data_IF_563211324607
#
_entry.id   IF_563211324607
#
_cell.length_a   1.000
_cell.length_b   1.000
_cell.length_c   1.000
_cell.angle_alpha   90.00
_cell.angle_beta   90.00
_cell.angle_gamma   90.00
#
_symmetry.space_group_name_H-M   'P 1'
#
loop_
_entity.id
_entity.type
_entity.pdbx_description
1 polymer ?
#
# COMPACT_ATOMS: atom_id res chain seq x y z
N UNK A 1 -0.91 24.53 -19.30
CA UNK A 1 -1.76 23.77 -20.34
C UNK A 1 -0.58 22.48 -20.41
N UNK A 2 -1.32 21.18 -20.17
CA UNK A 2 -0.83 20.10 -20.65
C UNK A 2 -0.67 19.88 -21.81
N UNK A 3 0.13 19.23 -22.19
CA UNK A 3 0.51 19.53 -23.82
C UNK A 3 -0.21 18.11 -24.83
N UNK A 4 -1.00 18.01 -25.99
CA UNK A 4 -1.37 16.82 -26.37
C UNK A 4 -0.55 15.31 -26.29
N UNK A 5 0.70 15.17 -26.10
CA UNK A 5 1.34 14.77 -25.83
C UNK A 5 1.30 13.82 -24.65
N UNK A 6 1.63 14.69 -23.61
CA UNK A 6 1.23 14.52 -22.47
C UNK A 6 0.21 13.47 -21.60
N UNK A 7 -0.90 13.68 -22.31
CA UNK A 7 -2.51 13.37 -22.00
C UNK A 7 -2.70 12.19 -23.05
N UNK A 8 -1.67 11.71 -23.77
CA UNK A 8 -1.66 10.81 -24.87
C UNK A 8 -0.84 10.00 -24.05
N UNK A 9 0.47 9.98 -23.23
CA UNK A 9 1.26 9.57 -22.47
C UNK A 9 0.72 8.49 -21.37
N UNK A 10 0.05 9.11 -20.45
CA UNK A 10 -0.79 8.70 -19.66
C UNK A 10 -1.69 8.04 -19.54
N UNK A 11 -2.19 8.41 -20.75
CA UNK A 11 -3.62 7.48 -21.15
C UNK A 11 -2.85 5.88 -21.22
N UNK A 12 -1.61 6.16 -21.63
CA UNK A 12 -1.13 4.18 -22.77
C UNK A 12 -0.14 4.09 -21.64
N UNK A 13 -0.02 4.57 -20.43
CA UNK A 13 0.90 4.60 -19.33
C UNK A 13 0.47 2.94 -18.94
N UNK A 14 1.35 1.52 -18.81
CA UNK A 14 0.55 0.40 -18.55
C UNK A 14 1.85 -0.68 -18.20
N UNK A 15 2.92 -0.44 -18.35
CA UNK A 15 3.96 -1.06 -17.87
C UNK A 15 4.72 -0.54 -16.89
N UNK A 16 5.76 -1.13 -16.04
CA UNK A 16 7.01 -0.82 -15.09
C UNK A 16 8.17 -0.11 -16.03
N UNK A 17 8.40 -0.84 -17.44
CA UNK A 17 9.13 -0.04 -18.34
C UNK A 17 9.03 1.70 -18.72
N UNK A 18 7.92 1.69 -19.07
CA UNK A 18 7.00 3.01 -19.43
C UNK A 18 6.94 4.24 -18.15
N UNK A 19 6.75 3.26 -16.64
CA UNK A 19 6.95 4.34 -15.95
C UNK A 19 8.38 4.50 -15.26
N UNK A 20 9.37 3.84 -15.26
CA UNK A 20 11.00 4.01 -15.34
C UNK A 20 11.77 5.24 -16.06
N UNK A 21 11.08 4.90 -17.45
CA UNK A 21 11.78 5.48 -18.61
C UNK A 21 11.29 7.10 -18.47
N UNK A 22 10.02 7.48 -18.01
CA UNK A 22 9.71 8.86 -17.67
C UNK A 22 9.93 9.12 -15.85
N UNK A 23 10.61 8.51 -15.35
CA UNK A 23 10.85 8.53 -14.28
C UNK A 23 12.52 9.51 -13.84
N UNK A 24 13.11 8.58 -14.81
CA UNK A 24 14.54 8.93 -15.54
C UNK A 24 14.63 9.98 -16.51
N UNK A 25 13.78 10.10 -17.49
CA UNK A 25 13.78 11.45 -18.59
C UNK A 25 13.72 12.57 -17.38
N UNK A 26 12.17 12.44 -16.26
CA UNK A 26 12.34 13.95 -15.93
C UNK A 26 12.95 13.89 -14.76
N UNK A 27 13.78 13.37 -14.23
CA UNK A 27 14.35 13.28 -12.94
C UNK A 27 13.60 13.00 -11.47
N UNK A 28 12.28 12.10 -11.69
CA UNK A 28 11.66 11.96 -10.32
C UNK A 28 11.04 10.91 -10.02
N UNK A 29 10.33 10.79 -9.07
CA UNK A 29 9.80 9.67 -8.00
C UNK A 29 9.00 9.43 -8.66
N UNK A 30 8.31 7.52 -8.45
CA UNK A 30 7.52 7.54 -8.70
C UNK A 30 5.66 7.71 -7.96
N UNK A 31 6.31 8.49 -6.77
CA UNK A 31 5.09 9.02 -6.10
C UNK A 31 5.16 10.43 -6.95
N UNK A 32 5.93 11.03 -8.01
CA UNK A 32 5.64 12.02 -8.60
C UNK A 32 4.69 12.11 -10.05
N UNK A 33 5.18 10.15 -10.48
CA UNK A 33 4.22 10.24 -11.64
C UNK A 33 2.96 9.85 -11.79
N UNK A 34 2.75 8.99 -9.83
CA UNK A 34 1.60 8.73 -9.65
C UNK A 34 0.61 10.27 -9.70
N UNK A 35 1.01 11.10 -9.28
CA UNK A 35 0.58 12.62 -8.65
C UNK A 35 0.18 12.86 -9.99
N UNK A 36 0.89 13.04 -11.48
CA UNK A 36 0.90 13.21 -12.54
C UNK A 36 -0.25 12.57 -13.04
N UNK A 37 0.36 10.85 -12.85
CA UNK A 37 -0.80 10.20 -13.70
C UNK A 37 -2.29 10.80 -13.11
N UNK A 38 -2.64 10.58 -11.88
CA UNK A 38 -3.98 11.13 -11.40
C UNK A 38 -4.03 12.53 -11.83
N UNK A 39 -3.50 13.41 -11.75
CA UNK A 39 -3.90 14.78 -12.70
C UNK A 39 -4.83 14.95 -13.52
N UNK A 40 -3.60 13.88 -14.96
CA UNK A 40 -4.21 13.58 -16.00
C UNK A 40 -5.61 13.12 -16.05
N UNK A 41 -5.45 11.78 -15.27
CA UNK A 41 -6.53 10.87 -15.14
C UNK A 41 -7.99 11.57 -15.18
N UNK A 42 -7.69 12.63 -13.59
CA UNK A 42 -8.82 12.89 -13.39
C UNK A 42 -9.27 14.36 -13.01
N UNK A 43 -8.41 14.85 -13.95
CA UNK A 43 -8.41 16.43 -14.44
C UNK A 43 -8.57 17.14 -12.89
N UNK A 44 -8.10 17.11 -11.77
CA UNK A 44 -8.10 18.07 -10.36
C UNK A 44 -6.51 18.18 -10.31
N UNK A 45 -6.73 18.84 -9.22
CA UNK A 45 -5.12 19.38 -8.60
C UNK A 45 -4.47 18.58 -7.93
N UNK A 46 -3.52 19.20 -7.86
CA UNK A 46 -2.33 18.00 -7.16
C UNK A 46 -2.87 18.30 -5.01
N UNK A 47 -3.83 19.48 -5.00
CA UNK A 47 -4.16 19.71 -3.61
C UNK A 47 -5.43 18.38 -3.31
N UNK A 48 -6.24 18.57 -4.21
CA UNK A 48 -7.55 17.87 -4.29
C UNK A 48 -6.79 16.18 -3.69
N UNK A 49 -5.81 15.30 -4.97
CA UNK A 49 -5.25 14.53 -4.60
C UNK A 49 -5.09 13.93 -3.32
N UNK A 50 -3.91 14.79 -2.77
CA UNK A 50 -2.98 14.95 -1.65
C UNK A 50 -4.17 15.32 -0.07
N UNK A 51 -5.18 15.49 -0.79
CA UNK A 51 -6.36 15.80 0.75
C UNK A 51 -7.01 13.94 0.35
N UNK A 52 -7.22 13.59 -0.52
CA UNK A 52 -8.07 12.34 -0.87
C UNK A 52 -7.31 11.33 -0.04
N UNK A 53 -5.84 10.94 -0.45
CA UNK A 53 -4.54 10.34 0.08
C UNK A 53 -4.44 10.61 1.41
N UNK A 54 -4.94 11.51 2.10
CA UNK A 54 -5.01 11.98 3.39
C UNK A 54 -6.41 11.21 4.24
N UNK A 55 -7.31 11.36 3.11
CA UNK A 55 -8.85 10.32 4.05
C UNK A 55 -8.55 9.44 3.60
N UNK A 56 -7.97 8.60 2.84
CA UNK A 56 -7.28 6.95 2.47
C UNK A 56 -6.60 6.93 3.79
N UNK A 57 -5.38 7.18 4.43
CA UNK A 57 -4.65 6.79 5.33
C UNK A 57 -4.98 7.08 6.97
N UNK A 58 -6.05 8.40 6.61
CA UNK A 58 -6.71 8.36 7.85
C UNK A 58 -8.06 7.18 8.41
N UNK A 59 -8.48 6.69 7.37
CA UNK A 59 -9.42 5.78 7.32
C UNK A 59 -8.72 4.34 7.64
N UNK A 60 -7.33 3.94 6.83
CA UNK A 60 -6.40 3.38 7.37
C UNK A 60 -5.99 3.12 8.70
N UNK A 61 -6.01 4.23 9.11
CA UNK A 61 -5.44 4.21 10.96
C UNK A 61 -6.60 3.93 11.75
N UNK A 62 -7.92 4.39 11.30
CA UNK A 62 -9.31 4.46 11.69
C UNK A 62 -9.33 2.91 11.98
N UNK A 63 -9.29 2.08 11.34
CA UNK A 63 -9.33 0.78 10.76
C UNK A 63 -8.74 -0.26 11.66
N UNK A 64 -7.20 0.12 11.83
CA UNK A 64 -6.11 -0.77 12.28
C UNK A 64 -5.99 -0.28 13.69
N UNK A 65 -6.72 1.06 14.19
CA UNK A 65 -6.95 1.13 16.02
C UNK A 65 -8.07 0.43 16.11
N UNK A 66 -9.41 0.09 15.54
CA UNK A 66 -10.46 -0.54 15.88
C UNK A 66 -10.39 -2.73 15.54
N UNK A 67 -9.71 -2.47 15.17
CA UNK A 67 -9.24 -3.76 14.61
C UNK A 67 -8.31 -4.46 15.78
N UNK A 68 -7.58 -3.38 16.33
CA UNK A 68 -6.26 -3.83 17.74
C UNK A 68 -7.15 -3.67 18.42
N UNK A 69 -8.35 -2.59 19.00
CA UNK A 69 -8.59 -2.37 19.99
C UNK A 69 -10.01 -3.77 20.44
N UNK A 70 -10.79 -4.20 19.30
CA UNK A 70 -11.69 -4.95 19.37
C UNK A 70 -11.38 -6.74 18.82
N UNK A 71 -10.86 -7.40 20.48
CA UNK A 71 -10.78 -9.05 20.56
C UNK A 71 -11.91 -9.56 20.40
N UNK A 72 -13.02 -9.38 19.84
CA UNK A 72 -14.24 -9.95 19.54
C UNK A 72 -14.06 -10.76 18.44
N UNK A 73 -14.88 -12.42 18.41
CA UNK A 73 -14.60 -13.09 17.31
C UNK A 73 -15.12 -11.92 16.21
N UNK A 74 -14.92 -13.05 15.04
CA UNK A 74 -15.51 -12.31 13.99
C UNK A 74 -16.99 -13.27 13.60
N UNK A 75 -17.32 -12.82 12.38
CA UNK A 75 -18.98 -13.66 12.02
C UNK A 75 -18.66 -14.89 11.89
N UNK A 76 -17.65 -15.96 11.60
CA UNK A 76 -17.44 -17.10 11.18
C UNK A 76 -16.92 -17.67 12.40
N UNK A 77 -15.81 -17.01 13.77
CA UNK A 77 -15.98 -17.25 14.63
C UNK A 77 -14.36 -18.18 14.53
N UNK A 78 -13.66 -17.59 13.82
CA UNK A 78 -12.47 -18.57 13.01
C UNK A 78 -11.03 -17.21 13.52
N UNK A 79 -11.54 -16.13 13.15
CA UNK A 79 -10.57 -15.55 13.90
C UNK A 79 -10.91 -14.23 14.63
N UNK A 80 -10.71 -13.35 15.26
CA UNK A 80 -10.84 -11.80 15.97
C UNK A 80 -9.99 -11.66 16.85
N UNK A 81 -8.90 -12.31 17.21
CA UNK A 81 -7.65 -11.78 18.22
C UNK A 81 -6.52 -12.55 17.82
N UNK A 82 -6.65 -12.27 16.53
CA UNK A 82 -5.06 -12.76 15.82
C UNK A 82 -4.13 -11.35 15.78
N UNK A 83 -4.51 -10.16 15.80
CA UNK A 83 -3.59 -9.20 15.70
C UNK A 83 -3.94 -8.61 17.11
N UNK A 84 -4.79 -8.75 18.02
CA UNK A 84 -3.68 -8.57 19.64
C UNK A 84 -3.07 -9.43 20.02
N UNK A 85 -2.78 -10.83 19.47
CA UNK A 85 -1.84 -12.20 20.06
C UNK A 85 -0.69 -11.70 19.38
N UNK A 86 -0.57 -10.79 18.41
CA UNK A 86 0.66 -10.44 17.34
C UNK A 86 1.46 -9.27 17.96
N UNK A 87 0.25 -8.44 18.79
CA UNK A 87 0.91 -7.30 19.30
C UNK A 87 1.40 -7.17 20.69
N UNK A 88 0.83 -8.31 21.27
CA UNK A 88 1.28 -9.06 23.07
C UNK A 88 2.94 -9.35 22.17
N UNK A 89 2.72 -10.33 21.01
CA UNK A 89 4.58 -11.04 20.69
C UNK A 89 5.42 -9.88 20.66
N UNK A 90 4.84 -8.72 20.26
CA UNK A 90 5.65 -7.41 19.33
C UNK A 90 6.19 -7.09 20.57
N UNK A 91 5.93 -6.89 22.20
CA UNK A 91 6.13 -6.88 23.29
C UNK A 91 6.92 -7.97 23.77
N UNK A 92 6.97 -8.79 24.08
CA UNK A 92 7.40 -9.63 24.56
C UNK A 92 8.80 -9.57 24.69
N UNK A 93 9.39 -10.24 25.81
CA UNK A 93 10.98 -10.13 25.71
C UNK A 93 11.55 -11.00 25.12
N UNK A 94 11.18 -12.14 24.58
CA UNK A 94 11.50 -12.79 23.52
C UNK A 94 10.74 -13.37 22.83
N UNK A 95 11.74 -12.83 21.15
CA UNK A 95 10.53 -12.68 19.58
C UNK A 95 11.92 -12.86 19.13
N UNK A 96 11.10 -13.68 17.81
CA UNK A 96 12.31 -13.77 16.40
C UNK A 96 12.05 -13.13 15.55
N UNK A 97 10.73 -12.22 15.65
CA UNK A 97 11.05 -10.93 14.74
C UNK A 97 11.57 -9.50 15.00
N UNK A 98 11.61 -8.39 14.47
CA UNK A 98 12.03 -7.32 15.21
C UNK A 98 10.46 -7.17 15.54
N UNK A 99 10.49 -5.65 16.25
CA UNK A 99 8.97 -5.07 17.05
C UNK A 99 8.12 -4.56 15.64
N UNK A 100 9.21 -3.82 14.35
CA UNK A 100 8.21 -3.47 13.49
C UNK A 100 7.73 -4.42 12.79
N UNK A 101 8.17 -5.33 12.59
CA UNK A 101 7.89 -6.84 11.50
C UNK A 101 6.75 -7.16 12.31
N UNK A 102 6.67 -7.58 13.36
CA UNK A 102 5.26 -7.90 14.32
C UNK A 102 4.16 -7.47 14.39
N UNK A 103 4.34 -5.27 15.05
CA UNK A 103 3.54 -4.69 14.55
C UNK A 103 3.10 -4.76 13.08
N UNK A 104 3.65 -4.67 11.65
CA UNK A 104 2.87 -4.87 10.38
C UNK A 104 2.25 -5.63 10.87
N UNK A 105 2.29 -7.35 11.00
CA UNK A 105 1.42 -8.29 10.80
C UNK A 105 0.10 -7.93 11.61
N UNK A 106 0.59 -7.20 12.74
CA UNK A 106 -0.44 -7.10 13.52
C UNK A 106 -1.57 -5.94 13.07
N UNK A 107 -1.20 -4.92 12.34
CA UNK A 107 -1.69 -4.22 11.97
C UNK A 107 -2.08 -4.95 10.39
N UNK A 108 -1.98 -5.38 9.52
CA UNK A 108 -2.24 -6.29 8.77
C UNK A 108 -3.55 -7.29 9.21
N UNK A 109 -3.53 -8.28 10.50
CA UNK A 109 -3.77 -8.29 11.14
C UNK A 109 -5.35 -7.92 11.38
N UNK A 110 -5.12 -6.94 11.46
CA UNK A 110 -6.33 -6.20 12.77
C UNK A 110 -6.83 -5.03 11.50
N UNK A 111 -6.24 -5.05 9.66
CA UNK A 111 -7.63 -4.44 8.92
C UNK A 111 -8.22 -5.84 8.48
N UNK A 112 -7.60 -7.46 8.39
CA UNK A 112 -8.56 -8.41 8.25
C UNK A 112 -9.38 -8.56 8.86
N UNK A 113 -9.21 -8.70 10.40
CA UNK A 113 -10.71 -8.98 11.07
C UNK A 113 -11.86 -8.19 10.79
N UNK A 114 -11.28 -6.59 10.80
CA UNK A 114 -11.93 -5.43 10.18
C UNK A 114 -12.85 -5.63 9.31
N UNK A 115 -12.40 -6.09 8.25
CA UNK A 115 -13.16 -6.37 7.10
C UNK A 115 -13.79 -7.71 7.31
N UNK A 116 -13.09 -8.88 8.10
CA UNK A 116 -14.08 -10.13 8.32
C UNK A 116 -15.50 -9.79 9.41
N UNK A 117 -15.20 -8.80 10.07
CA UNK A 117 -16.66 -8.13 10.77
C UNK A 117 -17.45 -7.28 9.70
N UNK A 118 -17.10 -6.91 8.47
CA UNK A 118 -18.12 -6.19 7.33
C UNK A 118 -17.72 -4.40 7.89
N UNK A 119 -16.54 -4.38 8.65
CA UNK A 119 -16.54 -2.76 9.04
C UNK A 119 -15.75 -2.27 7.79
N UNK A 120 -15.55 -1.07 8.14
CA UNK A 120 -15.33 -0.34 7.19
C UNK A 120 -13.74 -0.22 6.84
N UNK A 121 -13.30 -0.41 5.63
CA UNK A 121 -11.67 -0.86 4.84
C UNK A 121 -11.42 0.06 4.27
N UNK A 122 -9.78 0.35 3.74
CA UNK A 122 -9.40 0.58 2.43
C UNK A 122 -9.10 -0.62 1.82
N UNK A 123 -9.51 -0.54 0.23
CA UNK A 123 -8.89 -1.95 -0.33
C UNK A 123 -7.70 -1.33 -1.15
N UNK A 124 -6.86 -2.52 -0.90
CA UNK A 124 -5.12 -2.33 -1.20
C UNK A 124 -4.90 -3.22 -2.04
N UNK A 125 -5.06 -3.87 -3.13
CA UNK A 125 -5.98 -3.57 -4.55
C UNK A 125 -7.34 -4.01 -3.73
N UNK A 126 -7.48 -4.95 -3.07
CA UNK A 126 -9.10 -5.83 -3.03
C UNK A 126 -9.07 -6.04 -1.46
N UNK A 127 -10.32 -6.11 -1.19
CA UNK A 127 -10.87 -6.29 0.62
C UNK A 127 -9.99 -7.53 1.22
N UNK A 128 -9.88 -8.78 0.26
CA UNK A 128 -9.03 -9.37 0.64
C UNK A 128 -7.18 -9.57 1.12
N UNK A 129 -6.83 -8.70 0.46
CA UNK A 129 -5.57 -8.13 0.34
C UNK A 129 -5.30 -6.73 1.29
N UNK A 130 -6.38 -6.38 1.62
CA UNK A 130 -6.44 -4.58 2.55
C UNK A 130 -5.56 -4.17 3.65
N UNK A 131 -5.26 -5.49 4.47
CA UNK A 131 -4.34 -5.21 5.27
C UNK A 131 -2.51 -5.10 5.45
N UNK A 132 -2.49 -5.53 3.80
CA UNK A 132 -0.84 -4.97 3.69
C UNK A 132 -0.20 -4.37 3.61
N UNK A 133 -0.60 -3.02 2.69
CA UNK A 133 -0.07 -2.10 2.70
C UNK A 133 -0.37 -1.04 3.86
N UNK A 134 -1.23 -1.08 4.58
CA UNK A 134 -1.79 -0.52 5.56
C UNK A 134 -0.77 -0.07 6.83
N UNK A 135 -0.75 -1.84 6.39
CA UNK A 135 0.18 -2.68 7.86
C UNK A 135 1.78 -2.71 7.77
N UNK A 136 2.44 -2.19 6.65
CA UNK A 136 3.64 -1.95 6.37
C UNK A 136 3.85 -0.05 6.69
N UNK A 137 3.00 0.58 6.24
CA UNK A 137 3.19 1.96 6.00
C UNK A 137 2.65 2.54 7.39
N UNK A 138 1.85 2.21 7.96
CA UNK A 138 1.49 2.14 9.32
C UNK A 138 2.56 2.30 10.62
N UNK A 139 2.75 1.09 10.50
CA UNK A 139 4.37 0.30 10.96
C UNK A 139 5.44 1.12 11.21
N UNK A 140 6.04 1.25 10.12
CA UNK A 140 6.84 2.22 9.96
C UNK A 140 6.69 3.67 10.10
N UNK A 141 5.33 4.33 10.05
CA UNK A 141 4.94 5.86 10.72
C UNK A 141 5.54 5.52 12.03
N UNK A 142 5.36 4.52 12.85
CA UNK A 142 5.56 4.46 14.10
C UNK A 142 6.91 3.74 14.97
N UNK A 143 7.29 3.25 13.82
CA UNK A 143 8.91 2.87 13.70
C UNK A 143 10.00 3.77 14.43
N UNK A 144 10.48 3.33 15.69
CA UNK A 144 11.74 4.28 16.50
C UNK A 144 12.56 4.35 15.30
N UNK A 145 12.98 3.57 14.43
CA UNK A 145 14.21 3.77 13.77
C UNK A 145 14.16 4.67 11.94
N UNK A 146 12.24 4.80 11.93
CA UNK A 146 12.24 5.02 11.09
C UNK A 146 11.41 6.35 10.57
N UNK A 147 9.88 6.16 11.35
CA UNK A 147 9.26 8.02 11.84
C UNK A 147 8.56 7.82 10.75
N UNK A 148 7.99 7.60 9.64
CA UNK A 148 7.59 8.74 8.68
C UNK A 148 6.81 9.65 8.79
N UNK A 149 6.59 10.75 8.46
CA UNK A 149 6.22 11.93 8.28
C UNK A 149 4.80 11.59 7.73
N UNK A 150 3.70 12.19 7.69
CA UNK A 150 2.03 12.63 6.87
C UNK A 150 3.13 12.32 5.20
N UNK A 151 3.90 13.72 4.66
CA UNK A 151 4.43 13.75 3.57
C UNK A 151 4.69 12.09 2.38
N UNK A 152 5.44 11.64 4.14
CA UNK A 152 6.03 10.16 3.38
C UNK A 152 4.95 9.30 3.24
N UNK A 153 4.50 9.45 3.92
CA UNK A 153 2.77 7.83 4.18
C UNK A 153 2.15 8.62 2.82
N UNK A 154 2.11 9.70 2.33
CA UNK A 154 1.08 10.31 1.06
C UNK A 154 2.01 10.19 -0.07
N UNK A 155 3.53 9.85 -0.19
CA UNK A 155 4.02 9.61 -0.99
C UNK A 155 4.05 7.67 -0.96
N UNK A 156 4.32 7.18 -0.24
CA UNK A 156 4.13 5.74 0.11
C UNK A 156 3.10 4.98 -0.51
N UNK A 157 1.94 5.98 -0.25
CA UNK A 157 0.49 5.15 -0.80
C UNK A 157 0.34 5.66 -2.23
N UNK A 158 0.67 6.63 -2.78
CA UNK A 158 0.69 7.09 -4.12
C UNK A 158 1.89 6.56 -5.09
N UNK A 159 2.92 6.02 -4.64
CA UNK A 159 3.51 4.89 -5.07
C UNK A 159 2.80 3.73 -4.94
N UNK A 160 2.60 3.00 -4.00
CA UNK A 160 1.32 1.82 -4.27
C UNK A 160 0.84 1.89 -4.85
N UNK A 161 -0.05 2.80 -5.31
CA UNK A 161 -1.45 3.31 -6.24
C UNK A 161 -0.83 3.17 -7.13
N UNK A 162 0.28 3.51 -8.08
CA UNK A 162 0.88 3.41 -9.19
C UNK A 162 1.27 2.00 -9.59
N UNK A 163 1.74 1.35 -8.58
CA UNK A 163 2.53 -0.01 -9.09
C UNK A 163 0.80 -0.99 -8.92
N UNK A 164 0.22 -0.30 -8.20
CA UNK A 164 -1.04 -1.57 -8.62
C UNK A 164 -2.17 -0.81 -9.49
N UNK A 165 -1.92 0.00 -10.41
CA UNK A 165 -2.76 0.62 -11.48
C UNK A 165 -2.08 0.24 -12.46
N UNK A 166 -0.46 -0.05 -12.55
CA UNK A 166 -0.13 -0.36 -13.08
C UNK A 166 -0.05 -2.17 -13.79
N UNK A 167 -0.54 -3.41 -12.44
CA UNK A 167 -0.58 -4.26 -12.53
C UNK A 167 -1.91 -4.52 -12.85
N UNK A 168 -3.06 -3.75 -12.87
CA UNK A 168 -4.47 -3.81 -12.78
C UNK A 168 -4.88 -3.89 -14.76
N UNK A 169 -3.93 -3.27 -15.13
CA UNK A 169 -3.50 -2.66 -17.22
C UNK A 169 -3.46 -4.26 -17.22
N UNK A 170 -2.84 -5.57 -16.79
CA UNK A 170 -1.93 -6.78 -17.51
C UNK A 170 -2.61 -8.08 -16.66
N UNK A 171 -3.24 -7.48 -15.79
CA UNK A 171 -4.06 -8.76 -14.72
C UNK A 171 -5.16 -8.42 -14.20
N UNK A 172 -6.35 -9.72 -13.79
CA UNK A 172 -7.17 -9.28 -12.83
C UNK A 172 -7.14 -9.39 -11.63
N UNK A 173 -7.00 -8.32 -10.79
CA UNK A 173 -6.88 -7.98 -9.58
C UNK A 173 -7.91 -8.99 -8.54
N UNK A 174 -8.05 -10.02 -8.63
CA UNK A 174 -9.31 -10.91 -8.22
C UNK A 174 -8.95 -12.27 -7.90
N UNK A 175 -9.01 -13.11 -6.68
CA UNK A 175 -8.67 -14.22 -6.04
C UNK A 175 -9.50 -15.26 -6.53
N UNK A 176 -10.42 -14.46 -6.97
CA UNK A 176 -11.46 -15.74 -7.70
C UNK A 176 -11.33 -16.06 -9.27
N UNK A 177 -9.94 -14.90 -9.61
CA UNK A 177 -9.99 -14.70 -11.01
C UNK A 177 -8.35 -15.29 -11.14
N UNK A 178 -7.60 -15.39 -10.21
CA UNK A 178 -5.82 -15.22 -10.47
C UNK A 178 -5.28 -16.14 -9.33
N UNK A 179 -6.25 -16.63 -7.99
CA UNK A 179 -5.43 -16.72 -7.03
C UNK A 179 -5.46 -15.93 -5.66
N UNK A 180 -4.74 -16.25 -5.08
CA UNK A 180 -3.96 -15.43 -4.18
C UNK A 180 -3.19 -14.64 -4.11
N UNK A 181 -2.23 -14.79 -5.16
CA UNK A 181 -1.56 -14.23 -5.77
C UNK A 181 -1.63 -13.14 -6.60
N UNK A 182 -3.01 -13.00 -7.00
CA UNK A 182 -3.51 -12.05 -7.50
C UNK A 182 -3.78 -10.62 -6.90
N UNK A 183 -3.92 -11.25 -5.73
CA UNK A 183 -4.64 -10.58 -4.62
C UNK A 183 -3.34 -9.75 -3.75
N UNK A 184 -3.01 -10.59 -3.08
CA UNK A 184 -1.73 -10.20 -1.97
C UNK A 184 -0.43 -10.19 -2.38
N UNK A 185 -0.08 -11.30 -3.40
CA UNK A 185 1.03 -11.26 -4.15
C UNK A 185 1.08 -9.19 -4.63
N UNK A 186 -0.15 -9.22 -5.49
CA UNK A 186 0.06 -7.93 -5.74
C UNK A 186 0.27 -6.49 -5.13
N UNK A 187 -0.74 -6.95 -3.45
CA UNK A 187 -0.27 -5.86 -2.72
C UNK A 187 1.11 -5.94 -2.13
N UNK A 188 1.68 -7.37 -1.63
CA UNK A 188 2.99 -6.79 -1.63
C UNK A 188 4.01 -6.14 -2.62
N UNK A 189 3.58 -6.83 -3.45
CA UNK A 189 4.47 -5.42 -4.76
C UNK A 189 4.40 -4.34 -4.15
N UNK A 190 3.34 -3.66 -4.35
CA UNK A 190 2.89 -2.12 -3.86
C UNK A 190 3.51 -1.85 -2.74
N UNK A 191 3.28 -2.92 -1.25
CA UNK A 191 4.20 -2.51 -0.23
C UNK A 191 5.50 -2.09 -0.53
N UNK A 192 6.28 -3.23 -1.63
CA UNK A 192 7.48 -3.03 -1.48
C UNK A 192 8.39 -2.05 -1.95
N UNK A 193 7.47 -1.38 -3.27
CA UNK A 193 8.06 -0.46 -4.09
C UNK A 193 8.17 0.67 -2.99
N UNK A 194 6.65 0.85 -2.30
CA UNK A 194 6.33 2.20 -1.51
C UNK A 194 7.29 2.12 -0.11
N UNK A 195 7.77 0.75 0.50
CA UNK A 195 8.87 1.03 1.22
C UNK A 195 10.61 1.85 0.46
N UNK A 196 10.57 1.18 -0.25
CA UNK A 196 11.97 1.66 -1.54
C UNK A 196 11.44 3.30 -1.70
N UNK A 197 10.75 3.41 -1.92
CA UNK A 197 10.53 4.94 -2.13
C UNK A 197 10.45 5.89 -0.82
N UNK A 198 9.90 5.82 -0.05
CA UNK A 198 9.87 6.58 1.48
C UNK A 198 10.83 6.30 2.21
N UNK A 199 11.76 5.50 1.86
CA UNK A 199 13.13 4.98 2.36
C UNK A 199 14.35 5.63 1.61
N UNK A 200 13.91 6.48 0.50
CA UNK A 200 14.85 7.31 -0.47
C UNK A 200 15.77 6.17 -1.49
N UNK A 201 14.76 5.25 -1.78
CA UNK A 201 15.39 4.38 -2.87
C UNK A 201 15.09 5.02 -4.55
N UNK A 202 15.57 4.48 -5.62
CA UNK A 202 15.63 4.90 -6.48
C UNK A 202 14.18 4.30 -7.47
N UNK A 203 13.40 5.09 -8.44
CA UNK A 203 12.59 4.35 -9.10
C UNK A 203 12.97 2.90 -9.67
N UNK A 204 14.15 2.39 -9.87
CA UNK A 204 14.62 1.25 -10.41
C UNK A 204 14.49 0.21 -9.24
N UNK A 205 15.14 0.19 -8.50
CA UNK A 205 14.81 -0.30 -6.87
C UNK A 205 13.81 -0.31 -6.24
N UNK A 206 12.43 0.70 -6.43
CA UNK A 206 11.42 0.25 -5.96
C UNK A 206 10.87 -1.22 -6.59
N UNK A 207 11.21 -0.33 -8.43
CA UNK A 207 10.18 -1.96 -9.51
C UNK A 207 10.88 -2.97 -9.18
N UNK A 208 12.28 -3.08 -8.83
CA UNK A 208 13.49 -4.39 -8.47
C UNK A 208 12.62 -4.74 -7.26
N UNK A 209 12.24 -4.21 -6.49
CA UNK A 209 11.93 -5.02 -5.07
C UNK A 209 10.11 -5.30 -5.51
N UNK A 210 9.61 -4.90 -6.30
CA UNK A 210 8.23 -5.42 -6.49
C UNK A 210 8.24 -6.27 -7.32
N UNK A 211 9.12 -7.15 -8.06
CA UNK A 211 9.67 -7.67 -9.35
C UNK A 211 10.12 -8.81 -8.16
N UNK A 212 11.24 -8.62 -7.36
CA UNK A 212 11.04 -9.81 -5.71
C UNK A 212 9.72 -10.53 -5.19
N UNK A 213 9.20 -8.88 -4.74
CA UNK A 213 8.04 -9.50 -3.65
C UNK A 213 7.03 -10.34 -5.17
N UNK A 214 6.66 -10.02 -6.50
CA UNK A 214 5.65 -11.45 -6.93
C UNK A 214 6.54 -12.62 -7.37
N UNK A 215 7.56 -12.63 -7.07
CA UNK A 215 8.79 -14.01 -7.46
C UNK A 215 8.12 -15.07 -6.19
N UNK A 216 8.12 -14.17 -5.12
CA UNK A 216 7.97 -15.23 -3.56
C UNK A 216 6.95 -15.53 -3.60
#
# INVERSE_FOLDING_TARGET
MSNETDKTFFKQLKSFAQALDWCEANNQSLSALAMAYEIHRRGVDEAAILAQTQALIDQMRATVRSGSADASPTLSGLTGQLASKMMAAASAPCRLMSPTMLKMMAYALATLEENSRMHRIVACPTAGASGVVPGVLLALSESPDVALNDAQMQRGLLTAGLVGELVSRRMFLSGAAGGCQAEVGVATGMAAAAIVEVLGGTPRQAMDATAMAFKN
#
